data_IF_197266955536
#
_entry.id   IF_197266955536
#
_cell.length_a   1.000
_cell.length_b   1.000
_cell.length_c   1.000
_cell.angle_alpha   90.00
_cell.angle_beta   90.00
_cell.angle_gamma   90.00
#
_symmetry.space_group_name_H-M   'P 1'
#
loop_
_entity.id
_entity.type
_entity.pdbx_description
1 polymer ?
#
# COMPACT_ATOMS: atom_id res chain seq x y z
N UNK A 1 4.18 7.84 -0.08
CA UNK A 1 4.46 6.66 -0.88
C UNK A 1 6.54 6.33 -0.97
N UNK A 2 6.67 7.43 -1.59
CA UNK A 2 8.46 7.31 -1.37
C UNK A 2 9.15 6.90 -0.17
N UNK A 3 8.49 7.13 0.90
CA UNK A 3 9.39 6.71 2.05
C UNK A 3 9.26 5.42 2.09
N UNK A 4 7.61 4.96 2.10
CA UNK A 4 7.28 3.71 2.03
C UNK A 4 8.18 2.39 1.52
N UNK A 5 8.18 3.16 0.07
CA UNK A 5 9.37 2.29 -0.95
C UNK A 5 10.34 2.33 -0.63
N UNK A 6 11.23 3.72 -0.41
CA UNK A 6 12.29 3.93 0.28
C UNK A 6 12.75 3.18 1.39
N UNK A 7 11.64 2.48 2.43
CA UNK A 7 12.19 1.52 3.37
C UNK A 7 12.11 0.35 3.02
N UNK A 8 11.06 -0.45 1.50
CA UNK A 8 11.01 -1.66 1.19
C UNK A 8 12.38 -1.41 0.44
N UNK A 9 12.79 -0.43 -0.30
CA UNK A 9 14.65 -0.49 -0.81
C UNK A 9 15.23 -0.83 0.06
N UNK A 10 15.19 -0.09 1.19
CA UNK A 10 16.30 -0.37 2.26
C UNK A 10 16.34 -1.66 2.47
N UNK A 11 15.45 -2.38 2.67
CA UNK A 11 15.24 -3.64 3.31
C UNK A 11 15.92 -4.93 2.04
N UNK A 12 15.38 -4.55 0.92
CA UNK A 12 15.62 -5.23 -0.06
C UNK A 12 17.20 -5.52 -0.09
N UNK A 13 17.73 -4.06 0.30
CA UNK A 13 19.28 -3.57 0.06
C UNK A 13 20.33 -4.78 0.65
N UNK A 14 19.58 -4.75 2.25
CA UNK A 14 20.07 -5.87 3.83
C UNK A 14 19.88 -7.08 2.93
N UNK A 15 19.28 -7.55 1.97
CA UNK A 15 18.80 -8.87 1.89
C UNK A 15 20.08 -9.30 1.18
N UNK A 16 20.37 -8.45 -0.38
CA UNK A 16 21.86 -8.98 -0.81
C UNK A 16 22.99 -9.47 -0.10
N UNK A 17 23.59 -8.77 0.64
CA UNK A 17 24.60 -8.86 1.17
C UNK A 17 24.78 -10.60 2.00
N UNK A 18 23.45 -11.76 1.92
CA UNK A 18 23.28 -12.47 1.96
C UNK A 18 23.15 -13.58 1.05
N UNK A 19 23.07 -13.49 -0.35
CA UNK A 19 22.69 -13.75 -1.16
C UNK A 19 22.45 -14.79 -2.23
N UNK A 20 23.07 -16.06 -1.51
CA UNK A 20 23.08 -17.19 -1.80
C UNK A 20 21.94 -18.28 -1.49
N UNK A 21 21.59 -17.89 -0.15
CA UNK A 21 20.53 -18.99 0.59
C UNK A 21 18.73 -18.11 0.38
N UNK A 22 18.93 -16.68 -0.26
CA UNK A 22 17.70 -15.73 0.26
C UNK A 22 16.80 -16.08 -1.12
N UNK A 23 17.11 -16.94 -2.24
CA UNK A 23 16.38 -16.69 -3.69
C UNK A 23 14.63 -17.22 -3.41
N UNK A 24 14.81 -18.32 -2.63
CA UNK A 24 13.24 -18.68 -2.80
C UNK A 24 12.88 -18.25 -1.36
N UNK A 25 12.77 -18.03 -0.22
CA UNK A 25 12.56 -17.90 1.00
C UNK A 25 11.39 -16.42 0.94
N UNK A 26 10.44 -16.55 1.47
CA UNK A 26 9.63 -15.30 1.56
C UNK A 26 10.02 -14.81 2.37
N UNK A 27 9.97 -13.31 2.73
CA UNK A 27 10.50 -12.01 3.49
C UNK A 27 9.58 -11.37 4.23
N UNK A 28 9.47 -11.14 5.21
CA UNK A 28 8.48 -10.45 5.70
C UNK A 28 8.79 -9.16 5.71
N UNK A 29 7.93 -7.96 5.42
CA UNK A 29 8.60 -6.34 4.95
C UNK A 29 7.24 -5.51 5.80
N UNK A 30 7.80 -5.11 7.40
CA UNK A 30 6.97 -4.46 8.24
C UNK A 30 6.68 -3.17 7.97
N UNK A 31 5.32 -2.84 7.54
CA UNK A 31 5.31 -1.52 7.68
C UNK A 31 4.19 -0.63 8.63
N UNK A 32 4.97 -0.29 9.22
CA UNK A 32 4.38 0.52 10.92
C UNK A 32 3.27 1.87 10.09
N UNK A 33 2.51 1.57 11.06
CA UNK A 33 0.78 1.83 11.37
C UNK A 33 1.02 3.60 10.69
N UNK A 34 1.91 4.09 11.86
CA UNK A 34 2.30 5.42 11.30
C UNK A 34 2.88 5.91 10.23
N UNK A 35 3.61 5.21 9.46
CA UNK A 35 4.31 5.51 8.25
C UNK A 35 2.99 5.39 6.75
N UNK A 36 2.19 4.24 7.45
CA UNK A 36 0.69 4.08 6.52
C UNK A 36 0.08 5.31 6.67
N UNK A 37 -0.37 5.70 7.51
CA UNK A 37 -1.41 6.85 7.97
C UNK A 37 -0.55 8.52 7.49
N UNK A 38 0.62 8.11 7.41
CA UNK A 38 1.76 9.45 6.87
C UNK A 38 1.29 9.42 5.25
N UNK A 39 1.14 8.23 4.70
CA UNK A 39 1.03 8.25 3.59
C UNK A 39 -0.26 8.09 2.89
N UNK A 40 -1.45 7.64 3.41
CA UNK A 40 -2.81 7.91 3.61
C UNK A 40 -3.10 9.63 3.54
N UNK A 41 -2.16 10.34 4.13
CA UNK A 41 -2.52 11.34 4.73
C UNK A 41 -2.17 12.27 3.75
N UNK A 42 -0.52 12.15 2.99
CA UNK A 42 -0.39 12.71 1.74
C UNK A 42 -0.69 12.64 0.80
N UNK A 43 -1.50 11.12 0.42
CA UNK A 43 -1.61 11.12 -1.03
C UNK A 43 -3.18 10.79 -1.38
N UNK A 44 -4.17 10.67 -0.17
CA UNK A 44 -5.17 10.39 0.13
C UNK A 44 -6.00 12.07 0.44
N UNK A 45 -5.98 12.03 1.61
CA UNK A 45 -6.64 13.01 2.39
C UNK A 45 -6.08 14.73 2.20
N UNK A 46 -4.67 15.04 1.81
CA UNK A 46 -4.42 16.23 1.10
C UNK A 46 -4.71 16.69 -0.22
N UNK A 47 -5.69 15.23 -0.96
CA UNK A 47 -5.83 15.42 -2.39
C UNK A 47 -7.25 15.66 -2.10
N UNK A 48 -8.10 15.36 -1.14
CA UNK A 48 -9.60 15.17 -1.41
C UNK A 48 -10.00 16.38 -0.16
N UNK A 49 -10.81 17.40 -0.53
CA UNK A 49 -11.13 18.74 -0.20
C UNK A 49 -12.06 18.50 0.66
N UNK A 50 -13.23 17.59 0.46
CA UNK A 50 -14.13 17.28 1.68
C UNK A 50 -13.79 16.29 3.01
N UNK A 51 -12.27 15.51 2.64
CA UNK A 51 -11.97 14.99 3.60
C UNK A 51 -10.99 15.66 4.57
N UNK A 52 -10.52 15.17 5.72
CA UNK A 52 -9.96 16.28 6.43
C UNK A 52 -9.31 15.43 7.60
N UNK A 53 -9.16 14.31 7.55
CA UNK A 53 -8.52 13.05 8.10
C UNK A 53 -9.01 11.90 7.45
N UNK A 54 -7.78 10.98 7.05
CA UNK A 54 -7.93 9.39 6.77
C UNK A 54 -6.89 8.73 7.53
N UNK A 55 -7.30 7.97 8.86
CA UNK A 55 -6.14 7.13 9.14
C UNK A 55 -6.78 5.99 9.75
N UNK A 56 -5.62 4.97 9.43
CA UNK A 56 -6.43 3.56 10.52
C UNK A 56 -5.23 3.04 11.60
N UNK A 57 -6.33 2.41 12.46
CA UNK A 57 -5.40 1.77 13.59
C UNK A 57 -5.56 0.41 12.87
N UNK A 58 -4.48 -0.28 13.44
CA UNK A 58 -4.12 -1.63 13.27
C UNK A 58 -4.04 -2.68 14.37
N UNK A 59 -4.70 -3.62 13.89
CA UNK A 59 -4.71 -4.54 15.07
C UNK A 59 -4.62 -6.32 14.14
N UNK A 60 -4.22 -6.95 14.93
CA UNK A 60 -4.46 -8.55 14.23
C UNK A 60 -5.22 -9.11 13.55
N UNK A 61 -5.18 -9.44 12.11
CA UNK A 61 -6.30 -9.55 11.25
C UNK A 61 -6.87 -8.88 10.60
N UNK A 62 -7.24 -7.37 11.46
CA UNK A 62 -7.97 -6.43 10.97
C UNK A 62 -7.77 -5.18 11.30
N UNK A 63 -8.72 -4.14 10.80
CA UNK A 63 -7.96 -2.54 11.13
C UNK A 63 -9.54 -1.85 11.24
N UNK A 64 -9.07 -0.81 11.94
CA UNK A 64 -10.22 0.73 12.09
C UNK A 64 -9.62 1.36 11.18
N UNK A 65 -10.90 1.75 10.09
CA UNK A 65 -10.62 3.01 9.28
C UNK A 65 -11.60 4.57 10.09
N UNK A 66 -10.72 5.05 10.63
CA UNK A 66 -11.37 6.80 10.37
C UNK A 66 -11.32 7.77 9.77
N UNK A 67 -12.68 7.90 9.06
CA UNK A 67 -12.48 9.31 8.42
C UNK A 67 -13.32 10.43 9.08
N UNK A 68 -12.74 11.53 8.93
CA UNK A 68 -13.52 12.86 9.64
C UNK A 68 -13.41 13.93 7.88
N UNK A 69 -14.91 14.08 7.86
CA UNK A 69 -15.62 14.42 6.51
C UNK A 69 -16.11 16.10 7.45
N UNK A 70 -15.53 17.25 6.01
CA UNK A 70 -16.17 18.61 5.93
C UNK A 70 -16.95 18.73 4.82
N UNK A 71 -18.55 18.21 5.20
CA UNK A 71 -19.33 18.44 3.58
C UNK A 71 -20.51 19.54 4.10
N UNK A 72 -20.62 20.69 3.52
CA UNK A 72 -21.71 21.83 3.10
C UNK A 72 -22.49 21.61 4.80
N UNK A 73 -21.47 22.11 5.73
CA UNK A 73 -21.55 22.15 6.88
C UNK A 73 -21.66 21.25 7.62
N UNK A 74 -21.43 19.88 7.25
CA UNK A 74 -21.50 18.61 8.41
C UNK A 74 -20.05 18.65 8.69
N UNK A 75 -19.69 18.35 9.73
CA UNK A 75 -18.43 18.06 10.10
C UNK A 75 -18.73 16.63 11.15
N UNK A 76 -17.94 15.66 10.90
CA UNK A 76 -18.65 14.66 11.01
C UNK A 76 -17.11 13.59 10.74
N UNK A 77 -16.65 12.67 12.56
CA UNK A 77 -15.65 11.54 12.44
C UNK A 77 -16.64 10.06 12.26
N UNK A 78 -16.01 9.23 11.06
CA UNK A 78 -16.97 7.99 11.05
C UNK A 78 -15.74 6.98 11.38
N UNK A 79 -16.69 5.89 11.33
CA UNK A 79 -15.56 4.53 11.70
C UNK A 79 -16.34 3.54 11.10
N UNK A 80 -15.15 2.83 10.92
CA UNK A 80 -15.50 1.26 10.07
C UNK A 80 -14.30 0.14 10.51
N UNK A 81 -14.69 -1.15 10.59
CA UNK A 81 -13.91 -2.07 10.71
C UNK A 81 -13.54 -2.82 9.45
N UNK A 82 -12.33 -3.13 9.42
CA UNK A 82 -12.16 -3.54 7.76
C UNK A 82 -11.04 -4.79 8.09
N UNK A 83 -11.30 -5.70 7.17
CA UNK A 83 -10.64 -6.96 7.03
C UNK A 83 -10.01 -7.10 5.37
N UNK A 84 -8.66 -7.04 5.11
CA UNK A 84 -8.10 -7.58 4.37
C UNK A 84 -8.00 -8.65 4.28
N UNK A 85 -8.86 -8.80 2.55
CA UNK A 85 -9.48 -10.09 2.00
C UNK A 85 -8.08 -10.41 0.76
N UNK A 86 -8.09 -9.20 0.24
CA UNK A 86 -6.65 -9.94 -1.13
C UNK A 86 -6.02 -8.58 -1.09
N UNK A 87 -4.96 -8.95 -1.75
CA UNK A 87 -4.09 -7.83 -2.22
C UNK A 87 -3.23 -8.21 -3.22
N UNK A 88 -3.17 -7.33 -4.44
CA UNK A 88 -2.37 -7.07 -5.69
C UNK A 88 -1.32 -6.08 -5.85
N UNK A 89 0.03 -6.66 -5.64
CA UNK A 89 0.70 -5.45 -5.42
C UNK A 89 1.69 -5.65 -6.42
N UNK A 90 1.35 -5.61 -7.58
CA UNK A 90 3.05 -5.95 -8.95
C UNK A 90 2.82 -4.73 -10.13
N UNK A 91 3.35 -4.61 -10.91
CA UNK A 91 3.99 -3.63 -11.83
C UNK A 91 2.62 -3.00 -12.17
N UNK A 92 1.60 -3.85 -12.75
CA UNK A 92 0.32 -3.95 -13.56
C UNK A 92 -0.61 -3.07 -12.88
N UNK A 93 -0.60 -3.84 -11.74
CA UNK A 93 -1.88 -3.89 -10.50
C UNK A 93 -1.67 -3.72 -9.39
N UNK A 94 -1.88 -2.37 -8.53
CA UNK A 94 -1.57 -2.17 -7.37
C UNK A 94 -3.10 -1.37 -6.85
N UNK A 95 -3.39 -2.95 -5.93
CA UNK A 95 -4.67 -2.54 -5.28
C UNK A 95 -5.21 -3.81 -3.78
N UNK A 96 -5.53 -3.19 -3.16
CA UNK A 96 -6.08 -3.51 -2.00
C UNK A 96 -7.36 -3.95 -1.69
N UNK A 97 -8.19 -5.31 -1.23
CA UNK A 97 -9.39 -5.44 -1.36
C UNK A 97 -10.13 -5.37 -0.08
N UNK A 98 -10.26 -4.59 0.51
CA UNK A 98 -11.43 -5.12 2.10
C UNK A 98 -12.63 -5.42 2.36
N UNK A 99 -12.70 -6.66 3.45
CA UNK A 99 -14.50 -6.57 3.53
C UNK A 99 -14.84 -6.00 4.67
N UNK A 100 -16.03 -5.34 4.78
CA UNK A 100 -16.76 -4.67 5.74
C UNK A 100 -16.68 -5.99 7.12
N UNK A 101 -16.32 -5.78 8.01
CA UNK A 101 -16.76 -6.47 9.24
C UNK A 101 -17.72 -5.65 10.33
N UNK A 102 -17.74 -4.48 10.44
CA UNK A 102 -18.65 -4.01 11.52
C UNK A 102 -19.47 -2.82 10.24
N UNK A 103 -20.85 -2.41 11.27
CA UNK A 103 -21.54 -1.41 10.53
C UNK A 103 -20.45 -0.24 10.99
N UNK A 104 -20.51 1.07 9.66
CA UNK A 104 -20.05 2.07 10.57
C UNK A 104 -20.99 3.07 11.61
N UNK A 105 -19.86 3.42 12.04
CA UNK A 105 -20.12 4.30 13.34
C UNK A 105 -20.05 5.68 13.12
N UNK A 106 -21.04 6.26 13.72
CA UNK A 106 -20.54 7.71 14.03
C UNK A 106 -19.82 8.46 15.47
N UNK A 107 -18.49 8.54 15.37
CA UNK A 107 -17.85 8.97 16.39
C UNK A 107 -18.07 10.45 16.70
N UNK A 108 -18.13 11.20 15.99
CA UNK A 108 -18.61 12.27 16.44
C UNK A 108 -19.21 13.25 15.34
N UNK A 109 -19.89 14.09 15.31
CA UNK A 109 -20.75 14.60 14.26
C UNK A 109 -21.46 16.21 14.81
N UNK A 110 -20.97 17.82 14.27
CA UNK A 110 -21.30 18.86 14.10
C UNK A 110 -22.10 19.24 13.05
N UNK A 111 -23.05 20.57 13.30
CA UNK A 111 -23.54 20.68 12.02
C UNK A 111 -23.59 22.25 12.27
N UNK A 112 -24.23 22.84 10.97
CA UNK A 112 -24.58 24.28 11.42
C UNK A 112 -26.06 24.52 10.92
N UNK A 113 -26.26 23.21 11.36
CA UNK A 113 -27.85 24.10 11.98
C UNK A 113 -28.66 22.71 12.17
N UNK A 114 -29.71 22.88 13.22
CA UNK A 114 -30.67 21.87 13.70
C UNK A 114 -31.21 20.81 12.18
N UNK A 115 -31.74 21.60 11.00
CA UNK A 115 -32.27 20.93 10.07
C UNK A 115 -31.07 19.89 9.36
N UNK A 116 -30.00 20.27 9.35
CA UNK A 116 -28.80 19.63 8.71
C UNK A 116 -28.30 18.09 9.73
N UNK A 117 -28.73 18.74 11.36
CA UNK A 117 -28.69 17.32 12.24
C UNK A 117 -29.60 16.26 12.02
N UNK A 118 -30.99 16.89 11.65
CA UNK A 118 -32.31 15.79 11.56
C UNK A 118 -31.79 15.18 10.45
N UNK A 119 -31.61 15.69 9.02
CA UNK A 119 -31.67 14.82 8.29
C UNK A 119 -29.99 14.24 7.75
N UNK A 120 -29.03 14.26 8.35
CA UNK A 120 -28.14 13.35 8.79
C UNK A 120 -28.00 11.93 9.26
N UNK A 121 -28.75 12.43 10.79
CA UNK A 121 -29.87 11.00 10.95
C UNK A 121 -30.74 10.25 10.62
N UNK A 122 -31.70 10.76 9.56
CA UNK A 122 -32.48 10.14 9.03
C UNK A 122 -31.79 9.45 7.51
N UNK A 123 -30.86 10.06 6.88
CA UNK A 123 -29.57 9.44 5.84
C UNK A 123 -28.61 8.69 6.93
N UNK A 124 -28.02 8.40 7.74
CA UNK A 124 -27.64 6.84 8.46
C UNK A 124 -28.55 6.38 8.72
N UNK A 125 -29.77 6.26 9.24
CA UNK A 125 -30.64 5.43 9.51
C UNK A 125 -30.80 4.88 8.31
N UNK A 126 -31.38 5.96 7.10
CA UNK A 126 -32.00 5.10 5.94
C UNK A 126 -30.85 4.30 5.25
N UNK A 127 -29.60 4.49 5.10
CA UNK A 127 -28.58 3.61 4.69
C UNK A 127 -28.68 2.72 5.70
N UNK A 128 -27.87 2.88 7.15
CA UNK A 128 -27.97 1.05 7.51
C UNK A 128 -29.09 0.17 7.63
N UNK A 129 -30.40 1.16 7.66
CA UNK A 129 -31.51 0.03 8.06
C UNK A 129 -32.64 -0.42 7.03
N UNK A 130 -32.85 0.46 6.06
CA UNK A 130 -33.43 0.49 5.11
C UNK A 130 -32.94 -0.56 3.74
N UNK A 131 -31.89 0.05 3.21
CA UNK A 131 -30.59 0.34 1.89
C UNK A 131 -29.65 -0.78 2.49
N UNK A 132 -29.47 -1.33 3.74
CA UNK A 132 -28.60 -2.00 4.07
C UNK A 132 -26.80 -1.87 3.40
N UNK A 133 -26.90 -0.96 3.39
CA UNK A 133 -25.57 0.13 2.71
C UNK A 133 -24.74 0.95 3.40
N UNK A 134 -23.30 0.71 3.58
CA UNK A 134 -22.61 1.32 3.94
C UNK A 134 -22.16 2.57 3.89
N UNK A 135 -22.87 3.57 4.94
CA UNK A 135 -22.55 5.14 4.40
C UNK A 135 -21.20 5.66 4.48
N UNK A 136 -20.23 5.29 5.06
CA UNK A 136 -18.81 5.67 4.66
C UNK A 136 -18.43 4.91 3.73
N UNK A 137 -18.52 3.67 2.92
CA UNK A 137 -18.01 3.48 1.76
C UNK A 137 -18.51 3.79 0.83
N UNK A 138 -19.89 4.41 0.87
CA UNK A 138 -20.64 4.99 -0.17
C UNK A 138 -20.19 6.81 -0.26
N UNK A 139 -19.71 7.19 0.76
CA UNK A 139 -19.02 8.57 1.22
C UNK A 139 -17.76 8.64 0.16
N UNK A 140 -16.74 7.38 0.68
CA UNK A 140 -15.32 7.41 0.33
C UNK A 140 -15.63 6.93 -1.40
N UNK A 141 -16.48 5.87 -2.00
CA UNK A 141 -16.68 5.93 -3.35
C UNK A 141 -17.39 7.27 -4.11
N UNK A 142 -17.54 7.97 -3.69
CA UNK A 142 -18.33 9.18 -4.14
C UNK A 142 -16.92 10.49 -4.50
N UNK A 143 -16.24 10.29 -3.45
CA UNK A 143 -15.04 10.86 -3.13
C UNK A 143 -14.04 10.33 -4.07
N UNK A 144 -14.12 9.61 -5.00
CA UNK A 144 -13.52 8.62 -5.85
C UNK A 144 -11.84 8.04 -4.20
N UNK A 145 -12.23 7.65 -3.68
CA UNK A 145 -11.42 7.00 -2.72
C UNK A 145 -11.14 5.84 -2.72
N UNK A 146 -12.20 4.81 -3.33
CA UNK A 146 -12.53 3.35 -3.48
C UNK A 146 -13.50 3.57 -4.26
N UNK A 147 -13.61 1.81 -4.54
CA UNK A 147 -14.98 1.44 -5.05
C UNK A 147 -15.64 -0.29 -4.96
N UNK A 148 -16.66 0.34 -4.70
CA UNK A 148 -17.56 -0.95 -3.80
C UNK A 148 -17.58 -1.98 -5.00
N UNK A 149 -17.55 -3.50 -5.17
CA UNK A 149 -17.83 -4.22 -6.14
C UNK A 149 -18.45 -5.36 -5.37
N UNK A 150 -19.59 -6.10 -4.79
CA UNK A 150 -19.97 -7.51 -4.66
C UNK A 150 -19.95 -7.09 -2.93
N UNK A 151 -20.09 -5.85 -1.66
CA UNK A 151 -20.15 -5.77 -0.54
C UNK A 151 -18.65 -5.21 -0.52
N UNK A 152 -17.52 -5.95 -1.29
CA UNK A 152 -16.25 -5.39 -1.07
C UNK A 152 -15.50 -4.13 -1.60
N UNK A 153 -14.64 -3.71 -0.66
CA UNK A 153 -14.49 -2.31 -0.98
C UNK A 153 -12.97 -2.77 -1.70
N UNK A 154 -12.66 -1.85 -2.58
CA UNK A 154 -11.57 -1.80 -4.13
C UNK A 154 -10.66 -0.55 -3.71
N UNK A 155 -9.62 -0.53 -2.92
CA UNK A 155 -8.57 0.43 -2.81
C UNK A 155 -7.42 0.45 -4.08
N UNK A 156 -7.77 1.01 -4.93
CA UNK A 156 -7.09 1.19 -6.20
C UNK A 156 -5.85 2.29 -5.68
N UNK A 157 -4.38 1.75 -5.50
CA UNK A 157 -3.71 2.71 -5.41
C UNK A 157 -2.77 3.17 -6.51
N UNK A 158 -2.81 2.47 -8.32
CA UNK A 158 -2.72 2.86 -9.39
C UNK A 158 -2.74 4.43 -9.20
N UNK A 159 -3.42 5.25 -8.95
CA UNK A 159 -3.83 6.54 -9.69
C UNK A 159 -2.62 7.25 -8.31
N UNK A 160 -1.87 6.79 -7.69
CA UNK A 160 -1.23 7.52 -6.36
C UNK A 160 0.20 6.81 -6.85
N UNK A 161 0.29 5.60 -7.30
CA UNK A 161 1.64 5.00 -7.55
C UNK A 161 2.28 5.60 -9.17
N UNK A 162 1.57 5.52 -10.12
CA UNK A 162 1.96 5.96 -11.32
C UNK A 162 2.57 6.91 -11.97
N UNK A 163 2.80 8.06 -10.83
CA UNK A 163 3.42 9.47 -11.32
C UNK A 163 4.96 9.16 -10.31
N UNK A 164 5.09 7.56 -9.84
CA UNK A 164 6.39 7.22 -9.84
C UNK A 164 7.31 6.09 -10.14
N UNK A 165 7.96 6.87 -10.86
CA UNK A 165 8.88 5.42 -11.84
C UNK A 165 9.25 4.63 -10.44
N UNK A 166 9.97 5.32 -9.69
CA UNK A 166 10.83 4.53 -8.57
C UNK A 166 10.07 3.53 -7.84
N UNK A 167 8.79 3.55 -7.65
CA UNK A 167 7.81 2.68 -6.57
C UNK A 167 7.67 1.48 -8.37
N UNK A 168 7.53 1.97 -9.09
CA UNK A 168 7.39 1.07 -9.87
C UNK A 168 8.67 0.09 -10.25
N UNK A 169 9.55 0.74 -10.20
CA UNK A 169 10.53 -0.31 -10.56
C UNK A 169 10.97 -0.93 -9.33
N UNK A 170 10.78 -0.66 -8.10
CA UNK A 170 10.86 -1.37 -6.56
C UNK A 170 9.94 -2.24 -7.00
N UNK A 171 8.67 -2.45 -7.51
CA UNK A 171 7.43 -3.14 -7.50
C UNK A 171 8.52 -4.02 -8.46
N UNK A 172 8.95 -3.96 -9.52
CA UNK A 172 9.68 -4.90 -10.33
C UNK A 172 10.45 -5.95 -9.56
N UNK A 173 11.13 -5.27 -8.61
CA UNK A 173 12.35 -5.68 -7.77
C UNK A 173 11.18 -7.21 -6.49
N UNK A 174 10.20 -6.92 -6.94
CA UNK A 174 9.99 -7.92 -5.41
C UNK A 174 8.47 -8.35 -5.99
N UNK A 175 8.51 -9.91 -5.71
CA UNK A 175 6.80 -10.45 -5.77
C UNK A 175 6.11 -10.64 -4.60
N UNK A 176 5.26 -9.25 -4.61
CA UNK A 176 4.77 -9.47 -3.32
C UNK A 176 3.15 -10.82 -3.29
N UNK A 177 3.17 -11.48 -2.43
CA UNK A 177 2.61 -12.48 -2.48
C UNK A 177 1.67 -12.26 -1.51
N UNK A 178 1.24 -11.82 -0.50
CA UNK A 178 0.03 -11.12 0.75
C UNK A 178 0.69 -10.65 1.68
N UNK A 179 -0.26 -10.00 2.05
CA UNK A 179 -0.11 -8.93 3.28
C UNK A 179 -0.90 -9.12 4.25
N UNK A 180 -0.50 -9.41 5.16
CA UNK A 180 -1.19 -9.07 6.95
C UNK A 180 -1.15 -8.39 7.66
N UNK A 181 -2.20 -8.01 8.32
CA UNK A 181 -2.62 -7.11 9.09
C UNK A 181 -1.40 -7.39 10.65
N UNK A 182 -1.01 -7.09 11.56
CA UNK A 182 -0.93 -7.39 13.04
C UNK A 182 -0.75 -6.34 13.31
N UNK A 183 -0.78 -5.90 14.93
CA UNK A 183 -0.66 -4.75 16.28
C UNK A 183 -0.08 -4.01 15.51
N UNK A 184 -0.35 -2.63 15.02
CA UNK A 184 0.19 -1.06 14.73
C UNK A 184 1.35 -1.78 13.06
N UNK A 185 0.94 -2.73 12.52
CA UNK A 185 1.55 -3.20 11.50
C UNK A 185 1.03 -3.25 10.52
N UNK A 186 1.85 -3.10 9.00
CA UNK A 186 0.98 -3.83 7.70
C UNK A 186 2.05 -4.81 7.47
N UNK A 187 2.28 -5.70 6.93
CA UNK A 187 3.23 -6.64 7.05
C UNK A 187 3.17 -7.11 5.42
N UNK A 188 3.85 -6.69 4.63
CA UNK A 188 3.97 -7.58 3.18
C UNK A 188 4.86 -8.91 3.12
N UNK A 189 4.24 -10.17 2.66
CA UNK A 189 5.18 -11.09 2.16
C UNK A 189 5.30 -10.95 0.62
N UNK A 190 6.82 -10.99 0.65
CA UNK A 190 7.12 -10.98 -0.42
C UNK A 190 8.52 -11.86 -1.03
N UNK A 191 8.87 -12.30 -1.78
CA UNK A 191 9.77 -12.52 -2.58
C UNK A 191 10.77 -12.07 -3.56
N UNK A 192 12.10 -11.86 -3.82
CA UNK A 192 13.06 -10.94 -4.54
C UNK A 192 12.75 -11.44 -6.42
N UNK A 193 12.33 -10.19 -6.76
CA UNK A 193 12.11 -10.78 -8.00
C UNK A 193 13.79 -10.85 -9.38
N UNK A 194 14.19 -12.05 -8.79
CA UNK A 194 15.52 -11.87 -9.49
C UNK A 194 15.28 -11.37 -11.26
N UNK A 195 14.65 -11.78 -12.41
CA UNK A 195 14.70 -11.11 -13.72
C UNK A 195 14.67 -9.66 -13.75
N UNK A 196 13.68 -9.04 -12.69
CA UNK A 196 13.53 -8.01 -12.55
C UNK A 196 14.86 -7.06 -11.52
N UNK A 197 15.84 -7.56 -11.39
CA UNK A 197 17.06 -7.29 -10.47
C UNK A 197 18.17 -7.26 -11.92
N UNK A 198 18.52 -8.30 -11.89
CA UNK A 198 19.31 -8.50 -13.04
C UNK A 198 19.55 -8.38 -14.66
N UNK A 199 19.44 -7.22 -14.69
CA UNK A 199 19.57 -6.97 -16.43
C UNK A 199 20.93 -7.67 -17.17
N UNK A 200 20.46 -8.84 -18.37
CA UNK A 200 21.70 -8.58 -19.39
C UNK A 200 21.87 -7.32 -20.38
N UNK A 201 23.36 -7.42 -20.14
CA UNK A 201 23.75 -6.26 -20.93
C UNK A 201 23.99 -7.42 -22.40
N UNK A 202 23.07 -6.63 -23.36
CA UNK A 202 23.02 -7.17 -24.52
C UNK A 202 24.45 -7.25 -25.65
N UNK A 203 25.51 -6.09 -25.41
CA UNK A 203 26.39 -6.04 -25.67
C UNK A 203 27.69 -6.36 -25.04
N UNK A 204 27.71 -6.96 -23.75
CA UNK A 204 28.96 -7.62 -22.68
C UNK A 204 28.68 -8.81 -22.65
N UNK A 205 27.47 -9.55 -22.63
CA UNK A 205 27.08 -10.75 -22.35
C UNK A 205 27.00 -10.74 -20.76
N UNK A 206 27.19 -9.72 -19.88
CA UNK A 206 27.52 -9.91 -18.63
C UNK A 206 25.94 -9.37 -17.44
N UNK A 207 25.77 -10.00 -16.34
CA UNK A 207 24.70 -9.56 -15.64
C UNK A 207 24.90 -8.46 -14.99
N UNK A 208 24.21 -7.56 -15.11
CA UNK A 208 24.54 -6.74 -14.41
C UNK A 208 23.17 -6.41 -13.23
N UNK A 209 23.49 -5.90 -12.07
CA UNK A 209 22.91 -5.45 -11.15
C UNK A 209 22.39 -4.57 -10.55
N UNK A 210 21.14 -3.97 -10.92
CA UNK A 210 20.01 -2.76 -11.20
C UNK A 210 19.57 -2.46 -9.14
N UNK A 211 20.20 -2.13 -8.30
CA UNK A 211 20.39 -1.88 -7.41
C UNK A 211 19.21 -0.32 -7.01
N UNK A 212 20.33 0.46 -7.89
CA UNK A 212 20.15 1.79 -7.63
C UNK A 212 19.67 2.28 -8.45
N UNK A 213 17.79 2.63 -8.98
CA UNK A 213 17.32 3.00 -9.64
C UNK A 213 17.56 4.82 -9.88
N UNK A 214 18.41 5.37 -8.73
CA UNK A 214 18.83 7.06 -8.71
C UNK A 214 20.17 7.09 -9.66
N UNK A 215 20.20 8.07 -10.46
CA UNK A 215 21.40 8.01 -10.87
C UNK A 215 22.43 7.45 -11.81
N UNK A 216 22.71 7.90 -12.97
CA UNK A 216 23.36 7.63 -14.16
C UNK A 216 24.69 6.90 -14.09
N UNK A 217 25.14 6.77 -12.98
CA UNK A 217 26.57 6.99 -12.53
C UNK A 217 27.09 5.56 -11.71
N UNK A 218 25.62 4.51 -11.57
CA UNK A 218 25.74 3.34 -10.04
C UNK A 218 25.55 2.39 -10.49
N UNK A 219 26.26 1.73 -12.01
CA UNK A 219 26.25 0.49 -12.35
C UNK A 219 27.59 -0.36 -11.95
N UNK A 220 27.40 -0.76 -11.30
CA UNK A 220 28.81 -1.52 -9.97
C UNK A 220 28.56 -2.87 -11.37
N UNK A 221 29.40 -2.86 -11.97
CA UNK A 221 30.38 -4.25 -12.73
C UNK A 221 30.59 -5.24 -11.68
N UNK A 222 29.93 -6.24 -11.89
CA UNK A 222 30.43 -7.35 -11.21
C UNK A 222 31.23 -7.90 -11.81
N UNK A 223 32.46 -7.98 -12.09
CA UNK A 223 33.58 -8.55 -12.69
C UNK A 223 33.60 -10.15 -12.53
N UNK A 224 32.90 -11.14 -13.28
CA UNK A 224 33.13 -12.41 -12.93
C UNK A 224 34.37 -13.49 -13.47
N UNK A 225 35.64 -12.28 -12.78
CA UNK A 225 37.25 -13.07 -13.17
C UNK A 225 37.17 -14.14 -11.89
N UNK A 226 36.98 -15.18 -12.43
CA UNK A 226 37.04 -16.33 -11.81
C UNK A 226 38.07 -17.30 -12.65
N UNK A 227 38.73 -16.58 -13.79
CA UNK A 227 39.68 -17.47 -14.62
C UNK A 227 40.68 -18.81 -13.21
N UNK A 228 40.26 -20.11 -13.42
CA UNK A 228 40.98 -21.12 -12.82
C UNK A 228 42.30 -20.98 -13.44
N UNK A 229 43.27 -20.76 -12.47
CA UNK A 229 44.88 -20.80 -13.28
C UNK A 229 45.17 -22.34 -13.27
N UNK A 230 45.55 -22.50 -14.44
CA UNK A 230 46.12 -24.36 -14.69
C UNK A 230 47.38 -24.14 -13.55
N UNK A 231 47.03 -25.28 -12.88
CA UNK A 231 48.50 -25.54 -12.13
C UNK A 231 49.29 -26.43 -12.48
N UNK A 232 50.25 -25.64 -12.90
CA UNK A 232 51.90 -26.59 -13.07
C UNK A 232 51.93 -27.78 -12.10
N UNK A 233 51.67 -28.40 -12.60
CA UNK A 233 52.43 -30.09 -12.10
C UNK A 233 53.48 -30.24 -12.94
N UNK A 234 54.65 -30.47 -12.18
CA UNK A 234 55.85 -30.97 -12.19
C UNK A 234 56.10 -31.56 -10.73
#
# INVERSE_FOLDING_TARGET
MQRVFKKIAQNIRGFYHKAEDLIEEERELPLSQNLLNATIQKYVTDNVEALKDLHADIYDDWCRLYATLDYKGIYTTLSVDLRLVQMQLDKDIQQLVFEQISETQVISASFSSAFKKIAFNIAVYVFQRILHKDPLGLILEKLDVIEIKHDLLYLGLNKYLEKSDKVIRTLNKIHVNHAILREGQFVLKANLNLPGIFRRDPQRNTLILDLDGDDDDGLQEIDSAIDPKPSDFK
#
